data_IF_030259063625
#
_entry.id   IF_030259063625
#
_cell.length_a   1.000
_cell.length_b   1.000
_cell.length_c   1.000
_cell.angle_alpha   90.00
_cell.angle_beta   90.00
_cell.angle_gamma   90.00
#
_symmetry.space_group_name_H-M   'P 1'
#
loop_
_entity.id
_entity.type
_entity.pdbx_description
1 polymer ?
#
# COMPACT_ATOMS: atom_id res chain seq x y z
N UNK A 1 -6.31 48.54 30.58
CA UNK A 1 -5.77 46.91 31.00
C UNK A 1 -5.96 46.86 29.09
N UNK A 2 -4.59 46.84 28.45
CA UNK A 2 -4.16 46.48 27.35
C UNK A 2 -3.86 45.05 26.59
N UNK A 3 -4.46 44.47 26.66
CA UNK A 3 -4.41 43.30 25.80
C UNK A 3 -3.36 43.13 24.52
N UNK A 4 -2.51 42.64 24.12
CA UNK A 4 -1.61 42.77 23.66
C UNK A 4 -2.29 41.80 22.04
N UNK A 5 -2.74 42.50 21.47
CA UNK A 5 -2.98 41.85 20.30
C UNK A 5 -2.38 40.91 19.58
N UNK A 6 -0.42 40.67 19.74
CA UNK A 6 0.68 40.27 19.61
C UNK A 6 0.51 38.73 19.85
N UNK A 7 -0.44 38.10 21.03
CA UNK A 7 -0.67 36.58 21.18
C UNK A 7 -1.60 36.10 21.03
N UNK A 8 -2.72 36.70 20.13
CA UNK A 8 -3.54 35.86 19.61
C UNK A 8 -3.32 35.53 18.61
N UNK A 9 -2.50 36.26 17.00
CA UNK A 9 -2.02 36.28 16.32
C UNK A 9 -1.42 34.93 16.51
N UNK A 10 -0.21 34.65 17.28
CA UNK A 10 0.69 33.92 17.35
C UNK A 10 0.04 32.33 17.24
N UNK A 11 -1.00 32.33 18.31
CA UNK A 11 -2.01 31.29 18.61
C UNK A 11 -2.42 30.74 17.42
N UNK A 12 -3.03 31.51 16.74
CA UNK A 12 -3.92 31.38 15.55
C UNK A 12 -3.18 30.31 14.10
N UNK A 13 -1.82 31.33 14.12
CA UNK A 13 -1.38 30.91 12.67
C UNK A 13 -0.19 29.54 13.31
N UNK A 14 -0.11 28.86 14.34
CA UNK A 14 -0.19 27.33 15.10
C UNK A 14 -0.97 26.44 14.48
N UNK A 15 -2.29 26.68 14.59
CA UNK A 15 -3.06 25.90 13.52
C UNK A 15 -3.87 25.53 12.30
N UNK A 16 -2.61 26.29 11.20
CA UNK A 16 -3.28 26.28 10.05
C UNK A 16 -2.14 25.57 9.55
N UNK A 17 -1.48 24.54 9.52
CA UNK A 17 -1.08 23.71 8.84
C UNK A 17 -2.08 22.84 8.59
N UNK A 18 -2.89 23.13 7.63
CA UNK A 18 -3.80 21.87 6.84
C UNK A 18 -2.58 20.64 6.25
N UNK A 19 -2.70 19.76 6.91
CA UNK A 19 -2.13 18.58 6.78
C UNK A 19 -2.94 17.81 5.37
N UNK A 20 -2.72 18.48 4.55
CA UNK A 20 -3.42 17.43 3.09
C UNK A 20 -3.73 16.51 3.14
N UNK A 21 -4.74 15.47 3.12
CA UNK A 21 -4.65 14.12 3.00
C UNK A 21 -5.15 13.59 1.99
N UNK A 22 -4.57 12.75 1.25
CA UNK A 22 -5.18 12.31 0.25
C UNK A 22 -5.65 10.76 -0.20
N UNK A 23 -6.90 10.47 -0.22
CA UNK A 23 -7.42 9.05 -0.84
C UNK A 23 -7.25 8.37 -1.51
N UNK A 24 -6.93 7.15 -1.86
CA UNK A 24 -6.66 6.48 -3.15
C UNK A 24 -6.91 5.11 -2.67
N UNK A 25 -8.11 4.77 -3.89
CA UNK A 25 -8.36 3.50 -3.65
C UNK A 25 -7.61 2.29 -4.32
N UNK A 26 -7.37 1.12 -4.10
CA UNK A 26 -6.33 0.20 -4.93
C UNK A 26 -7.08 -0.97 -4.53
N UNK A 27 -7.17 -2.00 -5.69
CA UNK A 27 -6.90 -3.46 -5.67
C UNK A 27 -5.81 -3.73 -5.84
N UNK A 28 -4.95 -4.82 -4.99
CA UNK A 28 -4.22 -5.57 -4.83
C UNK A 28 -4.55 -7.41 -5.00
N UNK A 29 -3.84 -7.68 -6.24
CA UNK A 29 -3.93 -9.26 -6.44
C UNK A 29 -2.83 -10.03 -6.38
N UNK A 30 -2.90 -10.57 -5.13
CA UNK A 30 -2.10 -11.69 -4.91
C UNK A 30 -2.61 -13.39 -4.49
N UNK A 31 -1.87 -14.60 -4.17
CA UNK A 31 -2.01 -15.66 -4.66
C UNK A 31 -0.85 -16.83 -4.68
N UNK A 32 -1.73 -17.64 -5.24
CA UNK A 32 -0.65 -18.78 -5.47
C UNK A 32 -0.78 -19.80 -6.51
N UNK A 33 -0.34 -21.17 -7.21
CA UNK A 33 -1.01 -21.57 -7.88
C UNK A 33 -2.51 -22.25 -7.82
N UNK A 34 -2.66 -22.14 -6.51
CA UNK A 34 -3.98 -22.43 -5.98
C UNK A 34 -5.20 -21.67 -5.89
N UNK A 35 -4.90 -20.37 -5.60
CA UNK A 35 -6.09 -19.76 -5.30
C UNK A 35 -5.34 -18.13 -5.56
N UNK A 36 -6.30 -17.58 -5.68
CA UNK A 36 -5.71 -16.10 -5.63
C UNK A 36 -6.96 -15.06 -4.90
N UNK A 37 -6.24 -13.96 -4.24
CA UNK A 37 -6.90 -13.55 -3.52
C UNK A 37 -7.12 -11.69 -4.15
N UNK A 38 -8.24 -11.06 -4.33
CA UNK A 38 -7.96 -9.63 -4.25
C UNK A 38 -8.34 -8.76 -3.17
N UNK A 39 -7.55 -7.64 -2.43
CA UNK A 39 -8.11 -6.99 -1.36
C UNK A 39 -8.13 -5.47 -2.24
N UNK A 40 -8.91 -4.82 -1.58
CA UNK A 40 -9.47 -3.48 -1.63
C UNK A 40 -9.15 -2.78 -0.27
N UNK A 41 -8.01 -1.94 -0.49
CA UNK A 41 -8.10 -1.24 0.70
C UNK A 41 -8.24 0.69 -0.30
N UNK A 42 -7.81 1.38 1.14
CA UNK A 42 -7.63 2.52 0.47
C UNK A 42 -6.38 3.11 1.05
N UNK A 43 -5.44 3.95 0.34
CA UNK A 43 -4.11 4.41 0.94
C UNK A 43 -4.56 5.98 1.18
N UNK A 44 -4.40 6.59 2.18
CA UNK A 44 -4.48 7.95 2.52
C UNK A 44 -2.83 8.20 3.07
N UNK A 45 -2.57 9.10 2.06
CA UNK A 45 -1.39 10.05 1.95
C UNK A 45 -1.11 11.36 2.46
N UNK A 46 0.03 11.71 2.96
CA UNK A 46 0.03 13.00 3.14
C UNK A 46 1.25 14.11 3.32
N UNK A 47 0.94 15.52 2.35
CA UNK A 47 1.99 16.20 1.70
C UNK A 47 3.35 16.36 2.90
N UNK A 48 3.12 15.99 3.89
CA UNK A 48 4.11 16.13 4.65
C UNK A 48 5.17 14.13 4.67
N UNK A 49 6.39 14.50 4.36
CA UNK A 49 6.88 12.88 3.72
C UNK A 49 7.10 12.05 5.38
N UNK A 50 6.82 13.20 6.48
CA UNK A 50 7.45 12.45 7.74
C UNK A 50 6.34 11.80 8.15
N UNK A 51 5.76 11.70 7.75
CA UNK A 51 3.97 10.72 8.18
C UNK A 51 4.01 9.44 7.13
N UNK A 52 3.61 8.36 7.90
CA UNK A 52 3.32 7.30 7.02
C UNK A 52 1.74 7.26 6.81
N UNK A 53 1.50 7.20 5.40
CA UNK A 53 0.53 7.08 4.73
C UNK A 53 -0.10 5.78 5.48
N UNK A 54 -1.33 6.43 6.01
CA UNK A 54 -2.12 4.95 6.70
C UNK A 54 -2.49 4.34 5.70
N UNK A 55 -3.36 2.87 6.07
CA UNK A 55 -3.74 2.09 4.94
C UNK A 55 -5.26 1.56 6.12
N UNK A 56 -6.62 1.10 4.90
CA UNK A 56 -7.35 1.16 5.47
C UNK A 56 -8.10 -0.27 4.17
N UNK A 57 -7.82 -1.47 5.13
CA UNK A 57 -8.26 -2.39 4.43
C UNK A 57 -10.47 -2.52 4.53
N UNK A 58 -10.32 -2.52 3.17
CA UNK A 58 -12.14 -2.43 3.03
C UNK A 58 -12.52 -3.99 3.08
N UNK A 59 -12.02 -4.92 1.96
CA UNK A 59 -12.23 -6.47 1.69
C UNK A 59 -11.08 -7.07 1.07
N UNK A 60 -11.13 -8.76 1.44
CA UNK A 60 -10.74 -9.25 0.93
C UNK A 60 -11.37 -10.93 0.12
N UNK A 61 -11.37 -10.99 -0.99
CA UNK A 61 -12.06 -12.10 -0.85
C UNK A 61 -10.99 -13.23 -2.04
N UNK A 62 -11.07 -14.15 -1.74
CA UNK A 62 -10.20 -15.34 -2.29
C UNK A 62 -11.19 -16.10 -3.30
N UNK A 63 -10.48 -17.20 -4.72
CA UNK A 63 -10.91 -17.68 -5.39
C UNK A 63 -10.01 -18.95 -5.50
N UNK A 64 -10.73 -19.82 -5.50
CA UNK A 64 -9.66 -21.33 -6.00
C UNK A 64 -9.12 -21.60 -7.34
N UNK A 65 -7.91 -21.36 -7.75
CA UNK A 65 -7.57 -21.52 -9.55
C UNK A 65 -7.97 -22.52 -10.08
N UNK A 66 -8.46 -23.61 -9.56
CA UNK A 66 -8.62 -24.80 -9.99
C UNK A 66 -10.61 -25.46 -10.34
N UNK A 67 -11.34 -24.39 -9.40
CA UNK A 67 -12.76 -24.41 -10.22
C UNK A 67 -13.31 -23.33 -10.87
N UNK A 68 -13.66 -23.94 -11.94
CA UNK A 68 -14.63 -23.46 -13.39
C UNK A 68 -15.48 -22.10 -12.99
N UNK A 69 -15.53 -22.63 -11.89
CA UNK A 69 -16.96 -21.52 -11.08
C UNK A 69 -16.65 -20.76 -9.90
N UNK A 70 -15.66 -21.08 -9.24
CA UNK A 70 -15.37 -21.26 -7.89
C UNK A 70 -15.81 -20.12 -6.92
N UNK A 71 -16.49 -20.64 -6.12
CA UNK A 71 -17.14 -20.35 -4.30
C UNK A 71 -15.80 -19.23 -4.61
N UNK A 72 -16.39 -17.73 -3.55
CA UNK A 72 -15.55 -16.81 -3.25
C UNK A 72 -15.51 -17.09 -1.92
N UNK A 73 -14.40 -16.44 -1.41
CA UNK A 73 -14.08 -16.65 0.08
C UNK A 73 -13.69 -15.50 0.79
N UNK A 74 -14.45 -15.17 1.63
CA UNK A 74 -14.82 -14.03 1.84
C UNK A 74 -13.12 -14.05 2.98
N UNK A 75 -12.32 -13.23 3.13
CA UNK A 75 -10.99 -13.64 4.41
C UNK A 75 -11.50 -12.09 4.83
N UNK A 76 -11.58 -12.51 6.74
CA UNK A 76 -11.92 -11.28 7.54
C UNK A 76 -10.90 -10.10 7.57
N UNK A 77 -10.99 -9.23 7.90
CA UNK A 77 -9.89 -7.57 7.70
C UNK A 77 -10.70 -6.98 8.68
N UNK A 78 -8.99 -7.24 9.41
CA UNK A 78 -9.08 -6.58 10.77
C UNK A 78 -8.86 -5.04 10.82
N UNK A 79 -9.91 -4.46 11.47
CA UNK A 79 -9.38 -3.08 12.41
C UNK A 79 -9.91 -3.03 13.51
N UNK A 80 -10.24 -3.68 14.39
CA UNK A 80 -10.58 -4.27 15.79
C UNK A 80 -11.38 -5.19 16.01
N UNK A 81 -11.94 -6.32 15.31
CA UNK A 81 -13.09 -7.30 15.94
C UNK A 81 -12.86 -9.05 15.17
N UNK A 82 -11.56 -9.14 14.81
CA UNK A 82 -11.67 -10.70 14.02
C UNK A 82 -10.46 -11.05 14.25
N UNK A 83 -9.66 -11.85 15.70
CA UNK A 83 -8.41 -11.40 15.83
C UNK A 83 -8.11 -12.61 14.80
N UNK A 84 -8.33 -13.29 14.42
CA UNK A 84 -7.81 -14.21 13.11
C UNK A 84 -8.02 -13.89 11.48
N UNK A 85 -8.23 -12.45 11.82
CA UNK A 85 -8.23 -11.74 10.34
C UNK A 85 -6.90 -11.05 9.70
N UNK A 86 -6.80 -10.80 8.60
CA UNK A 86 -5.65 -10.35 7.70
C UNK A 86 -5.84 -8.75 8.35
N UNK A 87 -4.44 -8.48 8.11
CA UNK A 87 -3.73 -6.90 8.59
C UNK A 87 -2.99 -6.63 8.03
N UNK A 88 -4.09 -5.05 7.87
CA UNK A 88 -3.52 -4.61 6.20
C UNK A 88 -2.12 -3.43 6.88
N UNK A 89 -1.09 -2.95 6.84
CA UNK A 89 0.04 -2.43 7.59
C UNK A 89 0.80 -1.61 6.35
N UNK A 90 1.71 -0.75 7.19
CA UNK A 90 2.44 0.75 5.76
C UNK A 90 3.81 0.59 6.93
N UNK A 91 4.75 0.62 6.24
CA UNK A 91 6.31 1.06 6.88
C UNK A 91 7.02 2.06 6.14
N UNK A 92 7.46 2.87 6.58
CA UNK A 92 8.56 3.61 5.85
C UNK A 92 9.97 3.00 5.79
N UNK A 93 10.09 2.88 4.09
CA UNK A 93 10.73 2.28 3.49
C UNK A 93 12.73 2.43 4.16
N UNK A 94 12.68 4.03 4.40
CA UNK A 94 13.82 4.63 4.81
C UNK A 94 13.23 5.77 6.55
N UNK A 95 13.27 5.33 7.00
CA UNK A 95 12.91 5.86 8.55
C UNK A 95 13.87 7.03 8.75
N UNK A 96 15.37 6.73 8.46
CA UNK A 96 16.69 7.72 8.62
C UNK A 96 16.33 9.08 7.40
N UNK A 97 15.83 8.85 6.47
CA UNK A 97 15.65 9.72 5.37
C UNK A 97 14.36 9.34 4.65
N UNK A 98 13.41 10.16 5.26
CA UNK A 98 12.05 10.06 4.62
C UNK A 98 11.75 10.50 3.31
N UNK A 99 12.79 11.27 2.78
CA UNK A 99 12.52 11.23 1.53
C UNK A 99 13.96 11.29 0.46
N UNK A 100 13.69 10.86 -0.38
CA UNK A 100 15.21 10.86 -1.99
C UNK A 100 15.36 12.19 -1.83
N UNK A 101 15.88 11.99 -3.23
CA UNK A 101 17.00 13.15 -3.76
C UNK A 101 15.79 13.84 -4.47
N UNK A 102 14.68 13.66 -4.54
CA UNK A 102 13.61 13.99 -5.16
C UNK A 102 12.56 14.77 -4.44
N UNK A 103 12.75 14.72 -3.07
CA UNK A 103 11.37 14.88 -2.31
C UNK A 103 10.30 13.25 -2.38
N UNK A 104 10.44 12.79 -2.68
CA UNK A 104 10.12 11.61 -2.71
C UNK A 104 9.83 10.45 -1.87
N UNK A 105 8.67 10.39 -1.01
CA UNK A 105 8.61 9.28 0.26
C UNK A 105 8.47 8.15 -0.26
N UNK A 106 9.16 6.80 0.04
CA UNK A 106 9.11 5.81 0.14
C UNK A 106 8.18 4.86 1.03
N UNK A 107 7.04 3.52 0.98
CA UNK A 107 6.49 2.98 1.92
C UNK A 107 6.33 1.58 1.74
N UNK A 108 6.69 0.53 1.76
CA UNK A 108 5.81 -0.53 2.12
C UNK A 108 4.92 -0.56 2.31
N UNK A 109 3.63 -1.26 1.30
CA UNK A 109 2.76 -1.74 2.01
C UNK A 109 2.44 -3.12 1.92
N UNK A 110 1.11 -3.89 3.27
CA UNK A 110 1.50 -5.25 3.25
C UNK A 110 0.13 -5.51 3.64
N UNK A 111 -0.03 -7.02 3.53
CA UNK A 111 -1.34 -7.72 4.26
C UNK A 111 -0.97 -8.96 4.94
N UNK A 112 -1.08 -8.91 6.33
CA UNK A 112 -0.18 -10.14 6.91
C UNK A 112 -2.03 -10.82 7.36
N UNK A 113 -1.82 -11.66 6.36
CA UNK A 113 -3.12 -12.86 6.20
C UNK A 113 -2.48 -14.06 7.02
N UNK A 114 -3.30 -14.29 7.96
CA UNK A 114 -3.08 -16.15 8.35
C UNK A 114 -3.64 -16.88 7.92
N UNK A 115 -3.37 -18.00 7.84
CA UNK A 115 -3.82 -19.18 7.27
C UNK A 115 -5.12 -19.43 8.02
N UNK A 116 -6.44 -19.47 6.91
CA UNK A 116 -7.70 -19.71 7.47
C UNK A 116 -8.45 -20.93 6.94
N UNK A 117 -9.20 -21.92 7.33
CA UNK A 117 -9.93 -22.71 6.96
C UNK A 117 -11.68 -22.47 6.86
N UNK A 118 -12.21 -22.48 6.04
CA UNK A 118 -13.86 -22.46 5.86
C UNK A 118 -14.14 -24.14 6.56
N UNK A 119 -16.01 -23.41 6.35
CA UNK A 119 -16.74 -24.49 7.17
C UNK A 119 -16.48 -25.64 5.72
N UNK A 120 -16.30 -25.28 4.83
CA UNK A 120 -16.18 -26.44 3.74
C UNK A 120 -14.79 -27.12 3.55
N UNK A 121 -14.17 -27.29 4.42
CA UNK A 121 -12.25 -27.61 4.79
C UNK A 121 -11.97 -27.09 3.65
N UNK A 122 -12.17 -25.85 3.20
CA UNK A 122 -11.01 -25.05 2.18
C UNK A 122 -10.09 -24.23 3.05
N UNK A 123 -8.94 -24.59 2.77
CA UNK A 123 -7.79 -24.29 3.65
C UNK A 123 -7.08 -23.35 2.90
N UNK A 124 -6.97 -21.81 3.25
CA UNK A 124 -6.09 -20.76 2.17
C UNK A 124 -5.43 -20.73 3.51
N UNK A 125 -3.13 -21.31 3.27
CA UNK A 125 -2.53 -20.90 3.58
C UNK A 125 -2.27 -19.46 3.93
N UNK A 126 -1.17 -19.18 4.91
CA UNK A 126 -0.62 -17.71 4.72
C UNK A 126 0.09 -17.31 4.03
N UNK A 127 -0.71 -15.55 3.71
CA UNK A 127 0.23 -15.14 2.91
C UNK A 127 0.72 -13.37 3.69
N UNK A 128 1.68 -12.99 2.94
CA UNK A 128 1.98 -11.38 3.35
C UNK A 128 2.69 -11.00 2.38
N UNK A 129 1.06 -10.75 1.34
CA UNK A 129 1.08 -9.87 0.07
C UNK A 129 2.35 -8.44 0.13
N UNK A 130 3.27 -7.80 -0.16
CA UNK A 130 3.65 -6.70 -0.05
C UNK A 130 4.12 -5.81 -0.97
N UNK A 131 4.01 -4.33 -1.13
CA UNK A 131 4.64 -4.00 -2.32
C UNK A 131 4.91 -2.59 -1.86
N UNK A 132 6.22 -2.29 -2.41
CA UNK A 132 7.08 -0.42 -2.64
C UNK A 132 6.05 0.48 -3.22
N UNK A 133 5.66 1.68 -3.12
CA UNK A 133 4.92 2.69 -3.36
C UNK A 133 5.83 4.13 -2.89
N UNK A 134 6.32 4.72 -4.29
CA UNK A 134 6.79 6.47 -3.95
C UNK A 134 5.33 7.12 -3.90
N UNK A 135 5.28 8.23 -3.13
CA UNK A 135 4.50 9.85 -2.99
C UNK A 135 5.39 10.66 -3.54
N UNK A 136 5.19 11.66 -4.29
CA UNK A 136 5.54 12.93 -4.50
C UNK A 136 5.39 13.91 -2.97
N UNK A 137 5.93 14.83 -3.23
CA UNK A 137 6.10 15.87 -1.93
C UNK A 137 4.56 16.54 -2.00
N UNK A 138 3.92 16.07 -2.77
CA UNK A 138 2.40 16.39 -2.85
C UNK A 138 1.68 15.34 -2.32
N UNK A 139 2.02 14.50 -1.67
CA UNK A 139 1.55 12.89 -1.25
C UNK A 139 0.99 12.13 -2.91
N UNK A 140 0.91 12.29 -3.51
CA UNK A 140 0.26 12.27 -5.16
C UNK A 140 1.31 10.58 -5.10
N UNK A 141 0.66 9.19 -5.33
CA UNK A 141 0.94 8.01 -5.77
C UNK A 141 1.81 8.22 -7.35
N UNK A 142 3.02 8.18 -6.87
CA UNK A 142 4.39 7.94 -8.16
C UNK A 142 3.93 6.55 -9.04
N UNK A 143 3.21 5.82 -8.06
CA UNK A 143 3.55 4.00 -8.46
C UNK A 143 4.30 3.00 -8.02
N UNK A 144 4.05 1.76 -7.88
CA UNK A 144 4.29 0.92 -7.29
C UNK A 144 5.53 0.03 -8.11
N UNK A 145 6.57 0.08 -7.15
CA UNK A 145 8.21 -0.13 -7.78
C UNK A 145 8.43 -1.64 -7.44
N UNK A 146 7.83 -2.30 -6.42
CA UNK A 146 8.53 -3.92 -6.00
C UNK A 146 6.79 -4.18 -5.94
N UNK A 147 7.17 -5.25 -6.05
CA UNK A 147 5.98 -6.30 -4.89
C UNK A 147 6.69 -7.78 -4.56
N UNK A 148 6.35 -8.50 -3.29
CA UNK A 148 7.17 -9.42 -2.65
C UNK A 148 5.85 -10.76 -2.03
N UNK A 149 6.51 -11.42 -1.79
CA UNK A 149 5.23 -12.53 -0.91
C UNK A 149 4.11 -12.68 -1.69
N UNK A 150 3.93 -13.18 -2.87
CA UNK A 150 2.79 -13.50 -3.52
C UNK A 150 2.05 -12.21 -4.29
N UNK A 151 2.18 -11.07 -4.04
CA UNK A 151 1.51 -9.89 -4.75
C UNK A 151 1.85 -9.92 -5.95
N UNK A 152 1.08 -9.68 -7.02
CA UNK A 152 0.90 -10.16 -8.00
C UNK A 152 0.73 -8.72 -9.12
N UNK A 153 -0.04 -8.24 -8.60
CA UNK A 153 -0.48 -6.78 -9.42
C UNK A 153 -1.28 -5.77 -8.72
N UNK A 154 -0.89 -4.54 -8.60
CA UNK A 154 -2.04 -3.76 -8.35
C UNK A 154 -2.89 -2.80 -9.21
N UNK A 155 -4.18 -2.56 -9.10
CA UNK A 155 -5.01 -1.64 -9.74
C UNK A 155 -5.47 -0.53 -9.51
N UNK A 156 -5.35 0.23 -9.67
CA UNK A 156 -7.23 1.43 -9.23
C UNK A 156 -8.21 0.86 -9.22
N UNK A 157 -9.32 1.36 -8.45
CA UNK A 157 -10.59 0.28 -8.15
C UNK A 157 -11.17 0.70 -9.56
N UNK A 158 -11.21 1.63 -10.37
CA UNK A 158 -11.74 1.46 -11.55
C UNK A 158 -11.12 0.04 -12.33
N UNK A 159 -10.08 -0.30 -12.54
CA UNK A 159 -9.69 -1.56 -12.89
C UNK A 159 -8.31 -1.31 -13.86
N UNK A 160 -7.91 -0.03 -13.85
CA UNK A 160 -6.59 0.71 -14.07
C UNK A 160 -5.25 0.17 -14.03
N UNK A 161 -4.55 -0.52 -14.45
CA UNK A 161 -3.32 -1.21 -13.22
C UNK A 161 -2.49 0.09 -13.53
N UNK A 162 -2.04 0.07 -12.10
CA UNK A 162 -0.96 1.42 -12.03
C UNK A 162 0.18 0.97 -12.32
N UNK A 163 0.15 2.09 -13.04
CA UNK A 163 1.63 2.15 -13.84
C UNK A 163 2.97 2.22 -13.10
N UNK A 164 4.01 1.63 -13.00
CA UNK A 164 5.04 1.41 -12.03
C UNK A 164 6.08 2.70 -12.29
N UNK A 165 6.47 2.69 -10.70
CA UNK A 165 7.27 4.04 -10.51
C UNK A 165 8.69 3.90 -12.24
N UNK A 166 8.09 5.27 -12.16
CA UNK A 166 9.18 5.51 -13.42
C UNK A 166 10.70 5.88 -12.89
N UNK A 167 11.73 4.14 -12.71
CA UNK A 167 12.74 4.45 -12.09
C UNK A 167 13.36 5.61 -13.01
N UNK A 168 14.91 6.13 -12.58
CA UNK A 168 15.36 7.26 -13.14
C UNK A 168 16.43 6.77 -14.40
N UNK A 169 16.88 7.59 -15.02
CA UNK A 169 17.58 7.66 -16.29
C UNK A 169 19.01 6.70 -15.77
N UNK A 170 19.49 5.75 -16.53
CA UNK A 170 20.31 4.71 -16.10
C UNK A 170 20.06 3.27 -15.82
N UNK A 171 18.49 3.29 -15.19
CA UNK A 171 18.17 1.82 -15.04
C UNK A 171 18.00 1.45 -15.95
N UNK A 172 18.55 -0.31 -15.96
CA UNK A 172 18.73 -1.21 -17.06
C UNK A 172 16.80 -1.89 -17.63
N UNK A 173 16.38 -1.08 -18.46
CA UNK A 173 15.06 -1.87 -18.55
C UNK A 173 14.52 -2.81 -19.25
N UNK A 174 15.73 -3.94 -18.53
CA UNK A 174 15.60 -5.39 -19.05
C UNK A 174 14.29 -5.83 -18.44
N UNK A 175 13.63 -7.07 -19.78
CA UNK A 175 12.84 -7.84 -19.74
C UNK A 175 11.80 -7.97 -19.10
N UNK A 176 10.60 -8.29 -20.19
CA UNK A 176 9.08 -8.47 -20.00
C UNK A 176 8.89 -10.13 -20.03
N UNK A 177 8.08 -10.18 -18.87
CA UNK A 177 8.00 -12.03 -18.42
C UNK A 177 9.17 -12.09 -17.01
N UNK A 178 8.36 -11.36 -15.91
CA UNK A 178 9.42 -11.33 -14.50
C UNK A 178 9.52 -9.82 -14.43
N UNK A 179 8.56 -9.12 -14.16
CA UNK A 179 8.78 -7.23 -13.88
C UNK A 179 9.51 -7.31 -12.50
N UNK A 180 11.06 -7.70 -12.36
CA UNK A 180 10.76 -7.96 -10.49
C UNK A 180 12.84 -7.13 -10.25
N UNK A 181 13.12 -7.71 -11.48
CA UNK A 181 14.82 -7.41 -10.86
C UNK A 181 15.45 -5.89 -10.93
N UNK A 182 15.52 -5.18 -11.56
CA UNK A 182 16.01 -3.98 -12.12
C UNK A 182 15.60 -2.90 -11.76
N UNK A 183 13.95 -2.59 -10.82
CA UNK A 183 13.45 -1.66 -9.69
C UNK A 183 13.44 -1.96 -8.50
N UNK A 184 14.22 -3.17 -8.02
CA UNK A 184 14.07 -4.08 -6.96
C UNK A 184 15.57 -3.13 -6.44
N UNK A 185 16.53 -3.09 -7.25
CA UNK A 185 17.85 -2.33 -6.46
C UNK A 185 17.63 -1.16 -6.05
N UNK A 186 16.60 -0.03 -6.86
CA UNK A 186 16.39 1.07 -6.63
C UNK A 186 15.59 1.31 -5.25
N UNK A 187 14.46 0.69 -5.18
CA UNK A 187 13.61 1.00 -4.13
C UNK A 187 14.21 0.26 -2.63
N UNK A 188 15.21 -0.87 -2.44
CA UNK A 188 15.93 -1.15 -1.91
C UNK A 188 17.30 -0.55 -1.58
N UNK A 189 17.27 0.31 -2.14
CA UNK A 189 19.08 0.95 -1.82
C UNK A 189 18.46 2.61 -1.85
N UNK A 190 17.88 3.51 -1.71
CA UNK A 190 17.74 4.57 -1.23
C UNK A 190 17.35 5.29 0.19
#
# INVERSE_FOLDING_TARGET
MRVSAASAFLTYVLFILQVQAYNYRYIITYGTGNFICHADFNIISYENPTMVPFIIGNSIYCVMGNNEFGDSFDVPVQSANAPNGADFYTLNLNPAHPVNQHGHHGVEIGINQPALTFANNVHLPAVNPRFDMYFDVAGQPLGACSYRQGALQLAQRNGAAVAPYNCPPGVPRGLQIGRWAACLFSCSRF
#
